data_IF_175272557136
#
_entry.id   IF_175272557136
#
_cell.length_a   1.000
_cell.length_b   1.000
_cell.length_c   1.000
_cell.angle_alpha   90.00
_cell.angle_beta   90.00
_cell.angle_gamma   90.00
#
_symmetry.space_group_name_H-M   'P 1'
#
loop_
_entity.id
_entity.type
_entity.pdbx_description
1 polymer ?
#
# COMPACT_ATOMS: atom_id res chain seq x y z
N UNK A 1 69.05 0.80 7.66
CA UNK A 1 67.85 -0.06 7.52
C UNK A 1 66.98 0.65 8.68
N UNK A 2 66.32 1.52 8.56
CA UNK A 2 65.89 2.42 10.00
C UNK A 2 64.47 2.12 10.25
N UNK A 3 63.88 0.94 11.02
CA UNK A 3 62.75 1.10 11.17
C UNK A 3 61.77 2.09 12.51
N UNK A 4 61.23 3.00 11.79
CA UNK A 4 60.56 3.82 12.73
C UNK A 4 59.68 3.44 13.20
N UNK A 5 59.86 2.76 14.73
CA UNK A 5 58.87 2.43 15.74
C UNK A 5 57.90 3.33 15.84
N UNK A 6 56.26 2.87 15.41
CA UNK A 6 55.38 3.66 15.52
C UNK A 6 55.27 3.91 17.43
N UNK A 7 54.87 5.44 17.68
CA UNK A 7 54.57 5.34 19.10
C UNK A 7 53.17 4.86 19.20
N UNK A 8 53.10 4.42 21.00
CA UNK A 8 51.52 4.05 21.15
C UNK A 8 50.49 5.52 20.76
N UNK A 9 51.01 6.49 21.07
CA UNK A 9 50.10 7.98 20.43
C UNK A 9 50.00 8.03 18.96
N UNK A 10 50.66 7.65 18.62
CA UNK A 10 50.50 7.72 16.49
C UNK A 10 49.82 6.75 16.31
N UNK A 11 49.93 5.15 17.20
CA UNK A 11 48.97 4.10 16.94
C UNK A 11 47.52 4.80 17.20
N UNK A 12 47.41 5.12 18.62
CA UNK A 12 45.94 5.47 19.03
C UNK A 12 45.45 6.94 18.46
N UNK A 13 46.34 7.67 17.46
CA UNK A 13 45.53 8.76 16.69
C UNK A 13 45.01 8.27 15.30
N UNK A 14 45.95 7.70 14.98
CA UNK A 14 45.18 6.61 13.62
C UNK A 14 44.07 5.85 13.59
N UNK A 15 44.11 5.46 15.03
CA UNK A 15 42.70 4.36 15.43
C UNK A 15 41.67 5.58 15.56
N UNK A 16 41.58 6.76 16.04
CA UNK A 16 40.52 7.18 16.18
C UNK A 16 40.39 8.26 14.55
N UNK A 17 41.31 8.45 14.29
CA UNK A 17 40.72 8.80 12.73
C UNK A 17 40.35 8.02 11.85
N UNK A 18 40.93 6.80 11.64
CA UNK A 18 39.90 5.69 11.25
C UNK A 18 38.38 5.64 11.72
N UNK A 19 38.54 5.57 12.73
CA UNK A 19 36.91 5.23 13.58
C UNK A 19 36.15 6.59 13.34
N UNK A 20 37.14 7.38 13.09
CA UNK A 20 35.97 9.07 12.53
C UNK A 20 35.67 9.41 11.38
N UNK A 21 36.83 8.44 10.09
CA UNK A 21 36.10 8.26 9.20
C UNK A 21 34.70 7.14 8.72
N UNK A 22 35.40 5.96 9.13
CA UNK A 22 34.53 5.19 9.72
C UNK A 22 33.08 5.39 9.61
N UNK A 23 32.63 6.44 10.84
CA UNK A 23 31.51 6.88 11.38
C UNK A 23 30.79 7.81 10.80
N UNK A 24 31.91 8.48 9.76
CA UNK A 24 31.53 10.06 8.59
C UNK A 24 31.06 9.10 7.45
N UNK A 25 31.69 7.76 7.27
CA UNK A 25 30.62 7.01 6.03
C UNK A 25 29.62 5.98 6.24
N UNK A 26 29.33 5.93 7.40
CA UNK A 26 28.02 5.37 8.32
C UNK A 26 27.43 6.45 8.46
N UNK A 27 27.49 7.88 8.63
CA UNK A 27 26.81 8.77 8.55
C UNK A 27 26.32 9.60 7.07
N UNK A 28 27.11 8.94 6.51
CA UNK A 28 26.53 9.21 5.38
C UNK A 28 26.19 8.50 3.83
N UNK A 29 25.76 7.04 4.41
CA UNK A 29 25.28 6.08 4.02
C UNK A 29 23.47 6.46 4.50
N UNK A 30 22.97 7.49 3.78
CA UNK A 30 21.21 6.88 3.90
C UNK A 30 21.07 5.62 3.16
N UNK A 31 20.09 5.01 4.39
CA UNK A 31 19.52 3.64 3.31
C UNK A 31 18.35 4.62 2.58
N UNK A 32 18.96 4.52 1.24
CA UNK A 32 17.90 4.35 0.04
C UNK A 32 16.50 3.96 0.00
N UNK A 33 15.45 4.01 1.05
CA UNK A 33 14.41 3.72 1.16
C UNK A 33 13.62 4.31 0.41
N UNK A 34 13.60 3.61 -1.24
CA UNK A 34 13.00 4.47 -2.07
C UNK A 34 11.37 4.55 -1.59
N UNK A 35 11.09 5.92 -1.73
CA UNK A 35 9.56 5.78 -1.37
C UNK A 35 8.51 4.99 -1.89
N UNK A 36 7.57 5.00 -1.22
CA UNK A 36 6.51 4.11 -1.81
C UNK A 36 5.96 4.36 -2.73
N UNK A 37 5.77 5.58 -3.32
CA UNK A 37 5.68 5.82 -4.97
C UNK A 37 6.56 5.41 -6.21
N UNK A 38 7.98 5.16 -5.36
CA UNK A 38 8.97 4.15 -6.39
C UNK A 38 8.81 2.74 -6.15
N UNK A 39 8.38 2.03 -5.03
CA UNK A 39 7.65 0.91 -4.96
C UNK A 39 6.44 0.79 -5.80
N UNK A 40 5.67 1.43 -6.01
CA UNK A 40 4.40 1.06 -6.77
C UNK A 40 5.30 1.46 -8.19
N UNK A 41 5.86 2.60 -8.07
CA UNK A 41 6.25 2.39 -10.10
C UNK A 41 6.62 1.21 -10.32
N UNK A 42 7.56 0.45 -9.32
CA UNK A 42 8.41 -0.46 -9.42
C UNK A 42 7.19 -1.86 -9.85
N UNK A 43 6.59 -1.99 -9.26
CA UNK A 43 5.34 -2.84 -9.03
C UNK A 43 4.14 -2.50 -10.74
N UNK A 44 3.85 -1.33 -10.51
CA UNK A 44 3.53 -1.54 -12.00
C UNK A 44 4.16 -1.51 -13.57
N UNK A 45 5.44 -1.30 -13.20
CA UNK A 45 6.43 -1.68 -14.81
C UNK A 45 6.53 -3.10 -14.62
N UNK A 46 6.78 -3.83 -13.37
CA UNK A 46 6.89 -5.14 -13.69
C UNK A 46 5.48 -6.14 -13.89
N UNK A 47 4.30 -5.58 -13.68
CA UNK A 47 2.96 -6.09 -13.93
C UNK A 47 2.74 -5.92 -15.03
N UNK A 48 3.10 -4.34 -15.97
CA UNK A 48 2.60 -4.03 -17.35
C UNK A 48 3.79 -4.91 -18.59
N UNK A 49 4.76 -5.45 -18.00
CA UNK A 49 6.24 -6.05 -18.81
C UNK A 49 5.27 -7.45 -18.43
N UNK A 50 4.86 -8.68 -17.69
CA UNK A 50 4.69 -9.32 -17.51
C UNK A 50 3.54 -9.83 -18.46
N UNK A 51 1.92 -8.73 -18.42
CA UNK A 51 0.84 -9.14 -19.33
C UNK A 51 1.58 -8.77 -20.56
N UNK A 52 2.61 -7.70 -21.25
CA UNK A 52 2.70 -7.90 -22.51
C UNK A 52 3.59 -9.49 -22.89
N UNK A 53 4.40 -10.08 -22.23
CA UNK A 53 4.73 -11.41 -22.51
C UNK A 53 3.39 -12.09 -22.40
N UNK A 54 2.53 -12.37 -21.32
CA UNK A 54 1.64 -13.04 -21.38
C UNK A 54 0.68 -13.39 -22.84
N UNK A 55 0.40 -11.91 -23.57
CA UNK A 55 -0.25 -11.58 -24.58
C UNK A 55 0.69 -12.33 -26.22
N UNK A 56 1.98 -11.74 -26.07
CA UNK A 56 2.36 -12.24 -27.09
C UNK A 56 2.61 -13.48 -27.30
N UNK A 57 2.63 -14.41 -26.18
CA UNK A 57 2.30 -15.79 -25.73
C UNK A 57 1.04 -16.92 -26.15
N UNK A 58 -0.36 -15.65 -26.48
CA UNK A 58 -1.85 -16.00 -26.79
C UNK A 58 -2.42 -15.45 -28.18
N UNK A 59 -2.42 -16.32 -29.04
CA UNK A 59 -2.43 -15.96 -30.26
C UNK A 59 -3.99 -15.37 -30.56
N UNK A 60 -5.33 -15.99 -29.91
CA UNK A 60 -6.69 -15.51 -29.04
C UNK A 60 -6.73 -14.08 -28.82
N UNK A 61 -5.88 -13.46 -28.59
CA UNK A 61 -6.29 -12.05 -27.96
C UNK A 61 -6.11 -11.25 -28.87
N UNK A 62 -7.97 -10.27 -29.23
CA UNK A 62 -8.55 -9.23 -30.57
C UNK A 62 -7.28 -7.96 -30.36
N UNK A 63 -7.36 -7.70 -31.81
CA UNK A 63 -5.96 -6.52 -32.00
C UNK A 63 -6.41 -5.64 -31.11
N UNK A 64 -5.64 -4.73 -30.45
CA UNK A 64 -5.71 -3.37 -30.17
C UNK A 64 -4.64 -3.26 -28.82
N UNK A 65 -3.97 -2.23 -28.90
CA UNK A 65 -3.19 -1.71 -27.28
C UNK A 65 -3.96 -2.53 -26.16
N UNK A 66 -3.08 -2.92 -25.55
CA UNK A 66 -3.88 -3.70 -23.54
C UNK A 66 -3.27 -2.52 -22.96
N UNK A 67 -3.88 -1.22 -22.18
CA UNK A 67 -3.93 -0.13 -22.00
C UNK A 67 -3.34 -0.88 -20.65
N UNK A 68 -3.49 -1.58 -20.31
CA UNK A 68 -2.75 -2.12 -18.33
C UNK A 68 -1.48 -2.94 -18.73
N UNK A 69 -0.69 -2.81 -20.40
CA UNK A 69 0.67 -3.35 -20.61
C UNK A 69 1.10 -1.97 -20.80
N UNK A 70 0.85 -0.80 -20.81
CA UNK A 70 1.26 0.48 -21.09
C UNK A 70 0.54 1.78 -20.53
N UNK A 71 1.88 1.77 -19.22
CA UNK A 71 1.39 2.54 -18.08
C UNK A 71 1.25 4.39 -18.32
N UNK A 72 1.92 4.36 -19.67
CA UNK A 72 1.01 6.28 -20.65
C UNK A 72 -0.01 6.22 -20.97
N UNK A 73 -0.70 4.82 -21.05
CA UNK A 73 -2.11 5.02 -21.25
C UNK A 73 -3.06 5.36 -20.10
N UNK A 74 -2.57 5.48 -19.08
CA UNK A 74 -3.42 6.49 -17.98
C UNK A 74 -2.20 7.37 -17.66
N UNK A 75 -1.80 8.48 -18.57
CA UNK A 75 -0.89 9.44 -18.27
C UNK A 75 -2.96 10.84 -18.13
N UNK A 76 -3.27 10.86 -18.59
CA UNK A 76 -4.84 11.25 -18.56
C UNK A 76 -5.04 11.66 -17.74
N UNK A 77 -4.85 10.20 -17.03
CA UNK A 77 -5.94 10.60 -15.42
C UNK A 77 -4.95 11.35 -14.57
N UNK A 78 -5.51 12.29 -13.32
CA UNK A 78 -5.07 13.35 -12.41
C UNK A 78 -4.18 12.37 -11.53
N UNK A 79 -3.28 12.87 -12.03
CA UNK A 79 -2.00 12.14 -10.92
C UNK A 79 -2.45 12.68 -8.93
N UNK A 80 -3.09 13.73 -8.93
CA UNK A 80 -3.01 14.21 -8.11
C UNK A 80 -5.07 14.75 -7.46
N UNK A 81 -5.88 14.01 -6.72
CA UNK A 81 -7.25 14.61 -6.57
C UNK A 81 -6.72 15.74 -6.82
N UNK A 82 -7.50 16.98 -8.04
CA UNK A 82 -7.42 18.86 -7.45
C UNK A 82 -8.02 19.25 -6.53
N UNK A 83 -9.15 18.43 -5.76
CA UNK A 83 -9.53 18.96 -4.69
C UNK A 83 -9.37 17.45 -4.02
N UNK A 84 -9.02 17.38 -2.17
CA UNK A 84 -8.85 17.18 -1.47
C UNK A 84 -10.53 17.49 -0.98
N UNK A 85 -11.53 16.81 -1.36
CA UNK A 85 -12.74 16.88 -0.63
C UNK A 85 -12.82 16.80 0.67
N UNK A 86 -12.07 17.36 1.86
CA UNK A 86 -12.90 16.74 3.01
C UNK A 86 -14.35 16.28 3.33
N UNK A 87 -15.01 17.56 2.45
CA UNK A 87 -16.44 17.52 2.58
C UNK A 87 -16.83 15.37 2.16
N UNK A 88 -16.17 15.33 1.41
CA UNK A 88 -16.31 13.99 0.60
C UNK A 88 -16.14 12.59 1.38
N UNK A 89 -15.32 12.44 2.08
CA UNK A 89 -14.70 11.30 3.33
C UNK A 89 -15.82 11.72 4.21
N UNK A 90 -15.77 12.84 4.85
CA UNK A 90 -16.74 12.86 5.74
C UNK A 90 -18.18 12.43 5.64
N UNK A 91 -18.60 13.11 4.49
CA UNK A 91 -20.05 12.40 3.69
C UNK A 91 -20.16 10.74 3.44
N UNK A 92 -18.95 10.41 3.14
CA UNK A 92 -18.95 8.93 2.88
C UNK A 92 -18.41 8.00 4.35
N UNK A 93 -18.65 8.48 5.20
CA UNK A 93 -18.45 8.22 6.89
C UNK A 93 -19.85 7.12 7.23
N UNK A 94 -19.25 5.40 7.35
CA UNK A 94 -20.25 4.94 8.26
C UNK A 94 -20.01 5.26 9.73
N UNK A 95 -21.22 5.52 10.22
CA UNK A 95 -21.57 5.68 11.63
C UNK A 95 -21.72 4.01 12.29
N UNK A 96 -22.29 2.92 11.51
CA UNK A 96 -22.70 1.64 12.14
C UNK A 96 -22.98 1.35 10.87
N UNK A 97 -22.64 -0.28 10.74
CA UNK A 97 -23.46 -1.16 10.26
C UNK A 97 -24.62 -1.65 10.40
N UNK A 98 -25.30 -2.32 9.65
CA UNK A 98 -26.75 -3.04 10.36
C UNK A 98 -26.18 -4.31 11.09
N UNK A 99 -26.32 -4.69 11.90
CA UNK A 99 -26.48 -6.11 12.79
C UNK A 99 -24.41 -5.69 12.99
N UNK A 100 -24.22 -4.50 13.49
CA UNK A 100 -22.45 -4.61 14.17
C UNK A 100 -22.54 -4.60 15.00
N UNK A 101 -21.40 -5.26 15.69
CA UNK A 101 -20.87 -5.29 17.38
C UNK A 101 -21.19 -3.94 17.81
N UNK A 102 -21.36 -3.76 18.79
CA UNK A 102 -21.11 -2.23 19.39
C UNK A 102 -20.09 -1.84 19.71
N UNK A 103 -19.17 -0.70 19.96
CA UNK A 103 -17.92 -0.48 20.41
C UNK A 103 -16.93 -0.58 19.43
N UNK A 104 -17.39 -0.63 18.09
CA UNK A 104 -15.92 -0.53 16.80
C UNK A 104 -15.07 0.53 17.16
N UNK A 105 -13.46 0.36 17.05
CA UNK A 105 -12.49 1.41 17.60
C UNK A 105 -11.95 1.80 16.22
N UNK A 106 -12.14 1.60 14.84
CA UNK A 106 -11.80 2.08 13.71
C UNK A 106 -13.08 3.05 13.09
N UNK A 107 -12.56 3.93 12.04
CA UNK A 107 -13.26 4.75 11.46
C UNK A 107 -13.86 3.80 10.28
N UNK A 108 -14.28 4.15 9.07
CA UNK A 108 -14.99 3.25 8.19
C UNK A 108 -15.83 3.73 7.36
N UNK A 109 -15.76 4.14 5.60
CA UNK A 109 -16.22 4.96 4.94
C UNK A 109 -16.68 3.76 3.67
N UNK A 110 -17.81 4.34 2.61
CA UNK A 110 -18.00 3.96 1.86
C UNK A 110 -18.96 4.66 0.69
N UNK A 111 -18.65 4.74 -0.61
CA UNK A 111 -18.84 5.47 -1.69
C UNK A 111 -18.69 5.23 -2.69
N UNK A 112 -18.65 6.05 -3.85
CA UNK A 112 -18.78 6.14 -5.06
C UNK A 112 -17.11 6.82 -5.67
N UNK A 113 -16.24 6.28 -6.56
CA UNK A 113 -15.90 7.16 -7.24
C UNK A 113 -15.89 6.77 -8.74
N UNK A 114 -16.23 8.24 -9.45
CA UNK A 114 -15.89 8.43 -10.92
C UNK A 114 -14.51 7.88 -11.65
N UNK A 115 -14.71 7.34 -12.56
CA UNK A 115 -13.50 6.60 -12.78
C UNK A 115 -13.82 7.07 -14.56
N UNK A 116 -15.19 7.11 -14.72
CA UNK A 116 -15.45 7.34 -16.38
C UNK A 116 -16.36 8.58 -16.55
N UNK A 117 -16.40 10.21 -16.76
CA UNK A 117 -17.50 10.87 -16.60
C UNK A 117 -18.47 10.52 -17.81
N UNK A 118 -17.78 10.38 -19.03
CA UNK A 118 -17.90 10.26 -20.25
C UNK A 118 -19.26 9.15 -20.52
N UNK A 119 -19.03 7.98 -20.11
CA UNK A 119 -19.54 7.19 -19.64
C UNK A 119 -20.41 6.93 -18.40
N UNK A 120 -20.20 7.42 -17.15
CA UNK A 120 -21.22 7.44 -16.08
C UNK A 120 -20.19 6.38 -15.33
N UNK A 121 -19.11 6.02 -15.23
CA UNK A 121 -18.77 4.52 -15.20
C UNK A 121 -18.09 5.45 -13.23
N UNK A 122 -18.97 4.21 -12.69
CA UNK A 122 -18.39 4.31 -11.19
C UNK A 122 -17.85 3.36 -10.51
N UNK A 123 -16.86 3.15 -9.17
CA UNK A 123 -16.58 2.34 -8.61
C UNK A 123 -17.14 2.31 -7.09
N UNK A 124 -17.68 1.30 -6.75
CA UNK A 124 -17.90 1.63 -5.23
C UNK A 124 -16.54 0.93 -4.35
N UNK A 125 -16.63 1.70 -3.37
CA UNK A 125 -15.31 1.20 -2.68
C UNK A 125 -15.58 0.98 -0.96
N UNK A 126 -15.23 0.48 0.02
CA UNK A 126 -15.44 0.20 1.30
C UNK A 126 -13.76 0.38 2.22
N UNK A 127 -13.64 1.65 3.09
CA UNK A 127 -12.57 1.59 3.58
C UNK A 127 -12.57 1.91 4.90
N UNK A 128 -11.70 1.14 5.67
CA UNK A 128 -11.42 0.76 7.14
C UNK A 128 -10.05 0.91 7.26
N UNK A 129 -10.20 2.23 8.46
CA UNK A 129 -9.01 2.51 8.97
C UNK A 129 -8.57 1.53 9.94
N UNK A 130 -6.95 1.65 9.92
CA UNK A 130 -6.36 1.20 11.58
C UNK A 130 -7.60 1.27 12.83
N UNK A 131 -7.32 0.56 13.69
CA UNK A 131 -7.63 1.11 14.84
C UNK A 131 -7.44 1.49 15.84
N UNK A 132 -5.77 1.83 15.69
CA UNK A 132 -4.59 2.61 16.31
C UNK A 132 -3.96 3.45 15.72
N UNK A 133 -3.29 4.66 15.73
CA UNK A 133 -2.73 5.01 14.82
C UNK A 133 -2.60 5.06 13.33
N UNK A 134 -3.97 5.38 13.24
CA UNK A 134 -4.71 5.35 11.49
C UNK A 134 -3.64 5.96 10.35
N UNK A 135 -2.84 7.49 10.68
CA UNK A 135 -2.34 8.26 10.38
C UNK A 135 -0.78 7.90 9.67
N UNK A 136 -0.56 6.61 10.43
CA UNK A 136 0.77 6.30 10.61
C UNK A 136 1.11 4.47 10.10
N UNK A 137 -0.06 4.31 9.98
CA UNK A 137 -0.32 2.89 9.05
C UNK A 137 -0.31 3.16 7.45
N UNK A 138 0.23 2.18 6.38
CA UNK A 138 0.62 2.26 5.31
C UNK A 138 -1.21 2.08 4.54
N UNK A 139 -1.49 2.75 3.69
CA UNK A 139 -2.71 2.77 2.88
C UNK A 139 -2.85 1.17 1.79
N UNK A 140 -3.43 0.34 2.30
CA UNK A 140 -3.57 -1.12 1.07
C UNK A 140 -4.71 -0.73 0.96
N UNK A 141 -4.92 -1.14 -0.70
CA UNK A 141 -5.98 -1.23 -1.85
C UNK A 141 -5.60 -3.21 -2.11
N UNK A 142 -7.04 -3.65 -2.10
CA UNK A 142 -7.69 -5.01 -2.02
C UNK A 142 -8.17 -5.40 -2.79
N UNK A 143 -7.90 -5.93 -4.08
CA UNK A 143 -8.58 -6.33 -5.31
C UNK A 143 -9.02 -7.89 -5.23
N UNK A 144 -10.12 -8.35 -5.03
CA UNK A 144 -10.57 -9.95 -5.37
C UNK A 144 -10.21 -9.96 -6.67
N UNK A 145 -9.82 -11.18 -7.47
CA UNK A 145 -10.15 -11.66 -9.07
C UNK A 145 -10.95 -12.10 -9.66
N UNK A 146 -10.99 -13.08 -10.23
CA UNK A 146 -11.75 -13.54 -11.72
C UNK A 146 -12.18 -12.22 -12.09
N UNK A 147 -12.89 -12.45 -13.48
CA UNK A 147 -13.91 -11.10 -14.22
C UNK A 147 -14.94 -11.50 -13.32
N UNK A 148 -15.33 -10.50 -12.04
CA UNK A 148 -17.19 -10.00 -11.74
C UNK A 148 -16.92 -10.18 -10.71
N UNK A 149 -16.17 -11.10 -9.53
CA UNK A 149 -16.38 -11.10 -8.50
C UNK A 149 -15.68 -10.03 -7.21
N UNK A 150 -16.96 -9.76 -6.29
CA UNK A 150 -16.64 -8.65 -5.17
C UNK A 150 -15.72 -8.56 -4.26
N UNK A 151 -15.04 -7.24 -4.75
CA UNK A 151 -13.61 -7.34 -3.27
C UNK A 151 -14.35 -6.89 -1.93
N UNK A 152 -15.58 -6.62 -2.20
CA UNK A 152 -16.25 -6.28 -0.69
C UNK A 152 -17.27 -7.97 -0.25
N UNK A 153 -17.85 -8.29 -0.99
CA UNK A 153 -18.17 -9.36 -1.03
C UNK A 153 -17.58 -11.07 -0.34
N UNK A 154 -16.51 -11.08 -1.01
CA UNK A 154 -15.13 -11.69 -0.82
C UNK A 154 -14.04 -11.09 -0.11
N UNK A 155 -13.36 -10.42 -0.23
CA UNK A 155 -12.27 -9.19 0.68
C UNK A 155 -12.63 -8.93 2.01
N UNK A 156 -13.83 -8.36 2.10
CA UNK A 156 -13.96 -7.60 3.04
C UNK A 156 -14.72 -8.19 4.17
N UNK A 157 -15.65 -9.41 3.25
CA UNK A 157 -16.91 -10.29 4.35
C UNK A 157 -16.22 -11.24 4.83
N UNK A 158 -15.42 -11.79 3.46
CA UNK A 158 -15.44 -13.26 3.66
C UNK A 158 -13.70 -13.40 4.42
N UNK A 159 -13.14 -12.90 3.81
CA UNK A 159 -11.70 -13.45 4.14
C UNK A 159 -10.81 -12.20 5.32
N UNK A 160 -10.36 -11.03 4.24
CA UNK A 160 -9.62 -9.71 5.51
C UNK A 160 -10.26 -8.70 6.21
N UNK A 161 -11.01 -8.20 5.72
CA UNK A 161 -11.93 -7.30 6.38
C UNK A 161 -11.91 -7.43 8.07
N UNK A 162 -12.84 -6.11 8.18
CA UNK A 162 -12.66 -6.22 9.68
C UNK A 162 -13.95 -6.81 10.69
N UNK A 163 -15.18 -7.33 9.68
CA UNK A 163 -16.06 -7.92 10.00
C UNK A 163 -16.63 -9.61 9.32
N UNK A 164 -16.56 -10.25 9.89
CA UNK A 164 -17.56 -11.16 9.15
C UNK A 164 -19.68 -11.37 9.16
N UNK A 165 -20.30 -12.14 8.35
CA UNK A 165 -21.20 -12.02 8.49
C UNK A 165 -21.77 -13.53 9.06
N UNK A 166 -22.56 -13.19 10.03
CA UNK A 166 -22.93 -14.49 11.20
C UNK A 166 -23.83 -15.41 10.18
N UNK A 167 -24.20 -16.54 10.65
CA UNK A 167 -24.91 -17.82 9.33
C UNK A 167 -26.71 -16.84 9.78
N UNK A 168 -26.99 -16.33 10.37
CA UNK A 168 -27.86 -15.69 10.11
C UNK A 168 -28.90 -14.64 9.11
N UNK A 169 -27.50 -14.28 8.74
CA UNK A 169 -26.99 -13.41 7.47
C UNK A 169 -27.56 -11.87 7.20
N UNK A 170 -27.53 -11.51 8.98
CA UNK A 170 -28.23 -10.33 9.38
C UNK A 170 -27.48 -9.68 10.05
N UNK A 171 -26.77 -10.20 10.91
CA UNK A 171 -25.55 -10.01 12.12
C UNK A 171 -24.00 -9.67 11.55
N UNK A 172 -23.06 -9.01 11.77
CA UNK A 172 -22.09 -9.26 12.20
C UNK A 172 -21.10 -9.03 13.55
N UNK A 173 -20.18 -10.45 13.84
CA UNK A 173 -18.71 -10.29 14.13
C UNK A 173 -17.63 -9.50 13.89
N UNK A 174 -16.59 -9.27 14.87
CA UNK A 174 -15.27 -9.04 14.70
C UNK A 174 -14.74 -9.84 14.21
N UNK A 175 -13.96 -9.83 13.37
CA UNK A 175 -12.90 -10.74 12.66
C UNK A 175 -11.30 -10.29 13.45
N UNK A 176 -11.13 -11.05 14.17
CA UNK A 176 -9.64 -11.02 15.26
C UNK A 176 -8.28 -11.00 14.46
N UNK A 177 -8.75 -11.38 13.29
CA UNK A 177 -7.21 -11.51 12.40
C UNK A 177 -7.24 -10.49 11.02
N UNK A 178 -8.36 -9.56 11.34
CA UNK A 178 -8.35 -8.53 10.30
C UNK A 178 -7.26 -7.51 9.77
N UNK A 179 -7.32 -7.34 8.61
CA UNK A 179 -5.79 -6.93 8.21
C UNK A 179 -5.69 -5.67 8.47
N UNK A 180 -7.10 -4.57 8.95
CA UNK A 180 -6.70 -3.69 9.25
C UNK A 180 -5.70 -3.76 11.01
N UNK A 181 -6.00 -4.69 11.69
CA UNK A 181 -5.72 -4.60 12.66
C UNK A 181 -4.08 -4.58 12.89
N UNK A 182 -3.07 -4.72 11.59
CA UNK A 182 -2.07 -4.45 11.71
C UNK A 182 -0.73 -3.68 12.78
N UNK A 183 -0.40 -3.92 13.98
CA UNK A 183 0.38 -3.11 14.84
C UNK A 183 1.72 -3.22 13.90
N UNK A 184 2.20 -1.92 13.44
CA UNK A 184 3.86 -1.68 13.09
C UNK A 184 4.56 -1.85 14.05
N UNK A 185 5.18 -3.38 13.90
CA UNK A 185 6.23 -4.05 14.56
C UNK A 185 7.75 -2.79 14.48
N UNK A 186 7.95 -2.02 15.31
CA UNK A 186 8.77 -1.74 15.53
C UNK A 186 10.16 -2.79 15.20
N UNK A 187 10.58 -2.59 14.06
CA UNK A 187 11.89 -3.51 13.61
C UNK A 187 11.55 -4.58 12.37
N UNK A 188 10.91 -4.76 12.08
CA UNK A 188 10.98 -5.28 10.91
C UNK A 188 10.65 -4.48 9.40
N UNK A 189 11.89 -4.02 8.90
CA UNK A 189 12.55 -3.58 7.51
C UNK A 189 12.17 -4.45 7.22
N UNK A 190 11.51 -4.13 5.84
CA UNK A 190 11.36 -4.84 4.75
C UNK A 190 13.15 -5.03 4.19
#
# INVERSE_FOLDING_TARGET
>A
MIFHKITKSEANMIRHTITFFLLLLLLSASPTDASQEDQLMRFIESTAKKRQADRVSNPDVTEGPDPWADASSFSHLPTRCPIPLASAKAADKITALPGQPPRVNFDQYAGYVTVNEEYGRELFYYFVEAPYEAASKPLILWLNGGPGCSSLGYGAMMELGPFRVNPDGKTLRRNKHAWNNRKLLSGAGF
#
